data_IF_820243708155
#
_entry.id   IF_820243708155
#
_cell.length_a   1.000
_cell.length_b   1.000
_cell.length_c   1.000
_cell.angle_alpha   90.00
_cell.angle_beta   90.00
_cell.angle_gamma   90.00
#
_symmetry.space_group_name_H-M   'P 1'
#
loop_
_entity.id
_entity.type
_entity.pdbx_description
1 polymer ?
#
# COMPACT_ATOMS: atom_id res chain seq x y z
N UNK A 1 -0.70 70.57 -8.32
CA UNK A 1 -1.57 71.48 -7.57
C UNK A 1 -2.30 70.29 -6.69
N UNK A 2 -1.58 70.45 -5.21
CA UNK A 2 -2.23 70.10 -4.05
C UNK A 2 -3.88 69.54 -3.89
N UNK A 3 -3.67 68.25 -3.13
CA UNK A 3 -4.30 67.99 -1.91
C UNK A 3 -4.39 66.26 -1.34
N UNK A 4 -3.83 65.45 -0.81
CA UNK A 4 -3.63 65.25 0.36
C UNK A 4 -5.26 64.69 0.78
N UNK A 5 -5.09 63.53 1.84
CA UNK A 5 -5.75 63.16 2.64
C UNK A 5 -7.07 62.12 2.27
N UNK A 6 -7.17 61.34 3.61
CA UNK A 6 -8.13 59.99 3.91
C UNK A 6 -8.14 59.24 3.13
N UNK A 7 -7.65 57.60 3.87
CA UNK A 7 -8.04 57.10 4.73
C UNK A 7 -9.38 56.54 4.63
N UNK A 8 -9.73 55.27 3.88
CA UNK A 8 -10.42 54.26 4.95
C UNK A 8 -9.64 52.83 4.30
N UNK A 9 -9.51 52.20 5.57
CA UNK A 9 -8.80 50.87 5.91
C UNK A 9 -9.81 50.36 5.68
N UNK A 10 -9.31 48.69 4.75
CA UNK A 10 -10.12 47.61 4.53
C UNK A 10 -9.18 46.43 5.06
N UNK A 11 -10.09 46.09 6.14
CA UNK A 11 -9.09 44.88 7.01
C UNK A 11 -9.49 43.76 6.17
N UNK A 12 -8.31 43.22 5.59
CA UNK A 12 -8.11 41.74 5.04
C UNK A 12 -8.19 40.94 6.56
N UNK A 13 -9.13 40.67 6.81
CA UNK A 13 -8.70 39.01 7.96
C UNK A 13 -8.59 37.92 7.14
N UNK A 14 -7.11 37.70 7.08
CA UNK A 14 -7.06 36.14 7.00
C UNK A 14 -6.86 36.10 8.29
N UNK A 15 -7.30 34.62 8.76
CA UNK A 15 -6.83 33.93 9.78
C UNK A 15 -6.36 33.25 9.60
N UNK A 16 -4.93 33.55 9.87
CA UNK A 16 -3.61 32.69 9.44
C UNK A 16 -3.78 32.53 11.08
N UNK A 17 -4.51 30.83 11.12
CA UNK A 17 -4.10 30.32 13.06
C UNK A 17 -2.45 29.84 12.56
N UNK A 18 -2.21 30.05 13.97
CA UNK A 18 -0.77 29.69 14.24
C UNK A 18 -0.82 28.80 15.33
N UNK A 19 0.02 27.91 14.66
CA UNK A 19 0.37 26.73 15.24
C UNK A 19 2.32 26.51 15.51
N UNK A 20 2.67 26.57 16.13
CA UNK A 20 3.68 27.13 16.89
C UNK A 20 4.73 25.72 17.59
N UNK A 21 6.18 26.20 17.24
CA UNK A 21 6.95 25.46 18.06
C UNK A 21 7.96 23.93 17.28
N UNK A 22 9.24 24.89 16.73
CA UNK A 22 10.31 25.67 16.87
C UNK A 22 11.42 24.15 17.75
N UNK A 23 12.70 24.07 16.24
CA UNK A 23 13.60 23.47 17.24
C UNK A 23 14.34 22.40 16.05
N UNK A 24 15.78 22.80 15.93
CA UNK A 24 16.48 22.40 15.70
C UNK A 24 16.86 22.46 14.03
N UNK A 25 18.05 22.98 13.34
CA UNK A 25 18.51 23.67 12.34
C UNK A 25 19.91 23.07 12.36
N UNK A 26 21.28 22.06 12.37
CA UNK A 26 22.43 22.27 12.30
C UNK A 26 23.01 21.33 11.31
N UNK A 27 23.72 21.69 10.02
CA UNK A 27 24.57 21.00 9.49
C UNK A 27 24.27 20.26 8.01
N UNK A 28 24.96 21.10 7.10
CA UNK A 28 24.84 20.63 5.47
C UNK A 28 26.18 19.71 5.52
N UNK A 29 25.75 18.10 5.04
CA UNK A 29 26.85 17.52 4.52
C UNK A 29 26.31 16.00 3.53
N UNK A 30 26.01 16.17 1.95
CA UNK A 30 25.86 15.21 1.12
C UNK A 30 26.09 14.03 1.93
N UNK A 31 25.05 13.33 1.61
CA UNK A 31 25.22 11.86 1.64
C UNK A 31 23.79 11.12 0.43
N UNK A 32 24.52 10.72 -0.08
CA UNK A 32 23.82 9.35 -1.20
C UNK A 32 22.70 8.90 -0.43
N UNK A 33 21.00 8.90 -0.57
CA UNK A 33 20.17 8.29 -0.54
C UNK A 33 20.51 7.27 0.14
N UNK A 34 20.46 6.67 1.28
CA UNK A 34 20.72 5.41 2.05
C UNK A 34 19.49 4.89 1.82
N UNK A 35 19.27 3.37 0.75
CA UNK A 35 18.30 2.80 0.63
C UNK A 35 18.07 1.88 2.02
N UNK A 36 17.02 3.02 2.60
CA UNK A 36 16.59 2.54 3.83
C UNK A 36 15.69 1.28 3.18
N UNK A 37 16.36 -0.20 3.42
CA UNK A 37 15.50 -1.57 3.82
C UNK A 37 14.20 -0.96 4.86
N UNK A 38 13.01 -1.29 4.14
CA UNK A 38 12.02 -0.51 4.86
C UNK A 38 11.73 -1.84 6.21
N UNK A 39 12.81 -1.98 6.73
CA UNK A 39 12.86 -2.99 7.70
C UNK A 39 12.22 -1.61 9.01
N UNK A 40 10.69 -1.62 8.67
CA UNK A 40 9.80 -1.10 9.56
C UNK A 40 7.89 -0.71 8.96
N UNK A 41 7.88 -1.56 8.28
CA UNK A 41 6.24 -1.54 7.72
C UNK A 41 5.40 -2.62 8.42
N UNK A 42 4.64 -2.48 9.43
CA UNK A 42 4.62 -3.41 10.51
C UNK A 42 3.54 -4.96 10.04
N UNK A 43 3.60 -6.13 10.23
CA UNK A 43 2.90 -6.93 9.88
C UNK A 43 1.64 -6.44 10.01
N UNK A 44 0.48 -5.64 10.83
CA UNK A 44 -0.35 -5.44 10.95
C UNK A 44 -0.65 -3.91 9.92
N UNK A 45 -0.03 -3.30 9.13
CA UNK A 45 -0.59 -2.61 8.11
C UNK A 45 -0.30 -4.07 6.41
N UNK A 46 0.37 -4.77 6.49
CA UNK A 46 -0.02 -5.87 5.60
C UNK A 46 -0.93 -6.49 5.75
N UNK A 47 -1.95 -6.78 6.96
CA UNK A 47 -3.08 -7.45 6.89
C UNK A 47 -4.48 -6.74 6.77
N UNK A 48 -3.94 -5.06 7.14
CA UNK A 48 -5.31 -4.20 6.50
C UNK A 48 -5.48 -4.15 5.25
N UNK A 49 -3.94 -4.18 4.39
CA UNK A 49 -3.97 -3.86 2.69
C UNK A 49 -4.89 -4.99 2.91
N UNK A 50 -4.79 -6.37 3.22
CA UNK A 50 -5.00 -7.28 2.61
C UNK A 50 -6.57 -7.43 2.49
N UNK A 51 -6.59 -7.02 3.51
CA UNK A 51 -8.11 -6.91 3.81
C UNK A 51 -9.26 -6.41 3.37
N UNK A 52 -8.84 -4.77 2.90
CA UNK A 52 -8.79 -3.67 2.21
C UNK A 52 -9.08 -4.19 -0.02
N UNK A 53 -7.93 -5.11 0.16
CA UNK A 53 -8.19 -5.90 -1.01
C UNK A 53 -8.85 -7.04 -1.68
N UNK A 54 -9.61 -7.52 -0.66
CA UNK A 54 -10.30 -8.99 -0.32
C UNK A 54 -11.88 -7.88 -0.63
N UNK A 55 -12.33 -6.87 -0.61
CA UNK A 55 -13.63 -6.04 -0.54
C UNK A 55 -13.47 -5.87 -1.80
N UNK A 56 -12.59 -5.45 -2.65
CA UNK A 56 -12.45 -5.01 -4.45
C UNK A 56 -12.32 -6.72 -4.69
N UNK A 57 -11.35 -7.21 -4.53
CA UNK A 57 -11.59 -8.26 -5.22
C UNK A 57 -13.14 -9.48 -5.40
N UNK A 58 -13.86 -9.28 -4.15
CA UNK A 58 -15.27 -9.98 -4.17
C UNK A 58 -15.92 -9.00 -5.11
N UNK A 59 -15.78 -7.66 -5.35
CA UNK A 59 -17.03 -6.80 -6.25
C UNK A 59 -16.21 -7.18 -8.04
N UNK A 60 -15.00 -7.75 -8.16
CA UNK A 60 -14.21 -7.59 -9.36
C UNK A 60 -13.40 -6.42 -9.90
N UNK A 61 -13.13 -5.51 -8.70
CA UNK A 61 -12.40 -4.67 -8.83
C UNK A 61 -10.61 -5.31 -9.06
N UNK A 62 -10.62 -5.82 -10.20
CA UNK A 62 -8.46 -6.61 -9.42
C UNK A 62 -7.87 -5.46 -10.42
N UNK A 63 -8.29 -4.42 -10.83
CA UNK A 63 -7.06 -3.60 -11.00
C UNK A 63 -6.96 -2.30 -9.45
N UNK A 64 -8.06 -2.51 -8.78
CA UNK A 64 -7.62 -2.01 -7.61
C UNK A 64 -7.07 -2.99 -6.66
N UNK A 65 -7.74 -4.45 -6.68
CA UNK A 65 -6.99 -5.17 -5.35
C UNK A 65 -5.72 -6.08 -5.47
N UNK A 66 -5.09 -5.97 -7.13
CA UNK A 66 -3.89 -6.37 -7.02
C UNK A 66 -2.89 -5.61 -6.27
N UNK A 67 -2.85 -4.11 -6.34
CA UNK A 67 -2.13 -3.38 -6.30
C UNK A 67 -1.90 -3.09 -4.88
N UNK A 68 -3.42 -3.40 -3.81
CA UNK A 68 -3.44 -3.90 -2.50
C UNK A 68 -2.98 -4.80 -1.75
N UNK A 69 -3.10 -6.33 -2.58
CA UNK A 69 -2.07 -7.17 -2.61
C UNK A 69 -0.59 -7.30 -2.42
N UNK A 70 0.19 -6.10 -3.97
CA UNK A 70 1.44 -6.26 -3.67
C UNK A 70 1.91 -5.30 -2.65
N UNK A 71 0.91 -4.64 -2.11
CA UNK A 71 1.40 -3.68 -1.05
C UNK A 71 1.52 -4.78 0.29
N UNK A 72 0.64 -5.77 0.48
CA UNK A 72 0.31 -6.83 1.46
C UNK A 72 1.85 -7.72 1.49
N UNK A 73 2.29 -7.89 -0.01
CA UNK A 73 3.52 -8.44 0.51
C UNK A 73 4.58 -7.76 0.09
N UNK A 74 4.63 -7.20 0.05
CA UNK A 74 5.72 -5.90 -0.02
C UNK A 74 6.57 -5.43 1.39
N UNK A 75 5.19 -5.38 2.18
CA UNK A 75 5.13 -5.56 3.72
C UNK A 75 5.75 -6.42 4.58
N UNK A 76 5.06 -7.90 3.78
CA UNK A 76 5.35 -9.37 4.69
C UNK A 76 5.30 -10.18 3.21
N UNK A 77 6.48 -10.52 3.25
CA UNK A 77 6.83 -11.53 1.91
C UNK A 77 6.51 -13.10 1.62
N UNK A 78 6.09 -13.26 3.09
CA UNK A 78 5.84 -14.47 3.47
C UNK A 78 4.40 -14.76 3.80
N UNK A 79 3.63 -13.44 3.72
CA UNK A 79 2.08 -13.53 3.90
C UNK A 79 1.11 -14.40 2.68
N UNK A 80 1.12 -15.97 3.39
CA UNK A 80 0.70 -16.42 2.38
C UNK A 80 -1.14 -16.17 1.82
N UNK A 81 -1.80 -15.89 3.09
CA UNK A 81 -3.29 -14.77 2.43
C UNK A 81 -3.01 -14.20 1.36
N UNK A 82 -2.29 -13.18 1.45
CA UNK A 82 -1.64 -12.12 0.55
C UNK A 82 -1.41 -12.49 -0.88
N UNK A 83 -0.29 -13.48 -0.79
CA UNK A 83 -0.18 -14.23 -2.07
C UNK A 83 -1.45 -14.79 -2.61
N UNK A 84 -2.07 -15.56 -1.96
CA UNK A 84 -3.41 -16.14 -2.85
C UNK A 84 -4.12 -15.43 -2.93
N UNK A 85 -4.42 -14.00 -2.25
CA UNK A 85 -5.13 -13.35 -3.44
C UNK A 85 -4.77 -12.51 -4.37
N UNK A 86 -3.55 -12.21 -4.28
CA UNK A 86 -2.79 -11.28 -5.16
C UNK A 86 -3.02 -12.53 -6.75
N UNK A 87 -3.04 -14.06 -6.61
CA UNK A 87 -3.07 -14.96 -7.12
C UNK A 87 -4.38 -15.03 -8.10
N UNK A 88 -5.40 -14.52 -7.04
CA UNK A 88 -7.15 -14.78 -7.74
C UNK A 88 -7.12 -13.38 -8.21
N UNK A 89 -6.68 -11.75 -8.23
CA UNK A 89 -6.86 -11.08 -8.56
C UNK A 89 -5.99 -10.52 -10.01
N UNK A 90 -4.64 -11.70 -9.85
CA UNK A 90 -4.24 -11.97 -11.32
C UNK A 90 -4.96 -12.60 -12.30
N UNK A 91 -5.08 -13.59 -11.94
CA UNK A 91 -6.11 -14.77 -12.17
C UNK A 91 -8.09 -13.82 -13.14
N UNK A 92 -7.93 -13.16 -12.29
CA UNK A 92 -9.45 -12.05 -12.90
C UNK A 92 -9.30 -11.22 -14.21
N UNK A 93 -7.89 -10.16 -13.71
CA UNK A 93 -7.34 -10.10 -15.12
C UNK A 93 -6.82 -10.43 -15.94
N UNK A 94 -6.93 -12.10 -15.86
CA UNK A 94 -6.47 -12.44 -17.12
C UNK A 94 -4.76 -13.08 -17.46
N UNK A 95 -3.89 -12.50 -16.12
CA UNK A 95 -3.06 -12.75 -15.90
C UNK A 95 -2.92 -14.43 -15.46
N UNK A 96 -2.64 -15.24 -16.32
CA UNK A 96 -2.86 -16.50 -15.12
C UNK A 96 -1.22 -16.87 -15.33
N UNK A 97 -0.39 -16.27 -15.74
CA UNK A 97 0.72 -16.44 -15.73
C UNK A 97 1.41 -16.08 -13.94
N UNK A 98 1.27 -14.82 -13.61
CA UNK A 98 1.15 -14.54 -12.79
C UNK A 98 0.47 -14.59 -11.43
N UNK A 99 -0.44 -15.22 -11.70
CA UNK A 99 -1.61 -16.13 -10.74
C UNK A 99 -0.61 -17.22 -10.30
N UNK A 100 0.20 -17.95 -11.23
CA UNK A 100 0.37 -19.47 -11.18
C UNK A 100 1.58 -19.20 -10.10
N UNK A 101 2.61 -18.17 -10.23
CA UNK A 101 3.49 -17.54 -9.77
C UNK A 101 3.52 -17.26 -8.13
N UNK A 102 2.26 -16.81 -7.53
CA UNK A 102 2.26 -15.82 -6.73
C UNK A 102 0.95 -17.51 -5.50
N UNK A 103 0.24 -18.58 -6.11
CA UNK A 103 -0.31 -19.42 -6.27
C UNK A 103 1.24 -20.40 -5.53
N UNK A 104 1.87 -20.34 -6.18
CA UNK A 104 3.24 -21.35 -5.63
C UNK A 104 3.55 -20.94 -4.32
N UNK A 105 3.86 -19.29 -4.15
CA UNK A 105 4.31 -18.60 -2.75
C UNK A 105 3.54 -18.95 -2.18
N UNK A 106 1.89 -18.56 -2.32
CA UNK A 106 1.03 -18.84 -1.31
C UNK A 106 1.15 -20.27 -0.69
N UNK A 107 1.04 -21.28 -1.43
CA UNK A 107 1.92 -23.12 -1.12
C UNK A 107 2.54 -23.46 -0.24
N UNK A 108 3.73 -22.13 -0.66
CA UNK A 108 5.24 -22.38 -0.11
C UNK A 108 5.63 -21.98 1.15
N UNK A 109 4.56 -20.80 1.10
CA UNK A 109 4.49 -20.37 3.20
C UNK A 109 2.93 -20.78 3.99
N UNK A 110 2.01 -21.56 3.08
CA UNK A 110 0.79 -21.63 3.69
C UNK A 110 0.75 -23.01 3.16
N UNK A 111 1.66 -23.66 2.90
CA UNK A 111 1.60 -25.22 2.96
C UNK A 111 0.72 -25.96 4.02
N UNK A 112 0.69 -25.27 5.52
CA UNK A 112 0.27 -25.76 6.72
C UNK A 112 -1.04 -25.66 6.59
N UNK A 113 -1.62 -24.44 6.02
CA UNK A 113 -2.84 -23.93 6.06
C UNK A 113 -3.78 -24.91 5.37
N UNK A 114 -4.90 -25.63 5.63
CA UNK A 114 -5.65 -26.35 4.46
C UNK A 114 -6.55 -25.36 3.78
N UNK A 115 -6.87 -24.22 4.07
CA UNK A 115 -7.59 -23.34 3.31
C UNK A 115 -6.85 -22.97 1.76
N UNK A 116 -5.51 -22.79 2.26
CA UNK A 116 -4.69 -22.31 1.35
C UNK A 116 -4.15 -23.21 0.37
N UNK A 117 -3.31 -24.64 1.16
CA UNK A 117 -3.10 -26.15 0.44
C UNK A 117 -4.24 -26.59 -0.09
N UNK A 118 -5.49 -26.76 0.26
CA UNK A 118 -6.38 -27.95 -0.47
C UNK A 118 -7.56 -26.96 -1.45
N UNK A 119 -6.68 -25.46 -2.01
CA UNK A 119 -8.07 -24.57 -2.64
C UNK A 119 -8.00 -25.30 -3.72
N UNK A 120 -9.23 -25.67 -4.69
CA UNK A 120 -9.46 -25.91 -5.83
C UNK A 120 -8.64 -24.96 -6.80
N UNK A 121 -9.11 -24.16 -6.68
CA UNK A 121 -8.34 -22.89 -7.65
C UNK A 121 -6.64 -22.81 -8.19
N UNK A 122 -6.34 -22.83 -6.70
CA UNK A 122 -4.88 -22.95 -6.92
C UNK A 122 -4.32 -23.87 -7.26
N UNK A 123 -5.26 -25.37 -6.92
CA UNK A 123 -4.79 -26.48 -7.17
C UNK A 123 -4.88 -26.85 -9.00
N UNK A 124 -5.92 -26.02 -9.75
CA UNK A 124 -5.82 -26.33 -10.93
C UNK A 124 -4.69 -25.14 -11.54
N UNK A 125 -4.10 -24.13 -10.92
CA UNK A 125 -3.20 -23.57 -11.95
C UNK A 125 -2.11 -24.27 -11.24
N UNK A 126 -1.58 -25.04 -10.33
CA UNK A 126 -0.77 -25.57 -10.02
C UNK A 126 -0.14 -27.18 -10.55
N UNK A 127 -1.26 -27.61 -11.39
CA UNK A 127 -1.62 -29.46 -11.74
C UNK A 127 -1.90 -29.98 -11.07
N UNK A 128 -2.27 -29.80 -9.77
CA UNK A 128 -1.65 -30.68 -8.16
C UNK A 128 -2.78 -31.30 -8.09
#
# INVERSE_FOLDING_TARGET
MNRVLFSILLVFLTLSGCYGGSGGSGGAGGQIPAIASPAGMTQKDAAAKNDEGVDHLLQGHYDVSAPLFKEAVGMKPDFAEAHFNLGLALDGKGDHAGATEEFKKAKEFGGSNPKIAENAILKKHLGS
#
